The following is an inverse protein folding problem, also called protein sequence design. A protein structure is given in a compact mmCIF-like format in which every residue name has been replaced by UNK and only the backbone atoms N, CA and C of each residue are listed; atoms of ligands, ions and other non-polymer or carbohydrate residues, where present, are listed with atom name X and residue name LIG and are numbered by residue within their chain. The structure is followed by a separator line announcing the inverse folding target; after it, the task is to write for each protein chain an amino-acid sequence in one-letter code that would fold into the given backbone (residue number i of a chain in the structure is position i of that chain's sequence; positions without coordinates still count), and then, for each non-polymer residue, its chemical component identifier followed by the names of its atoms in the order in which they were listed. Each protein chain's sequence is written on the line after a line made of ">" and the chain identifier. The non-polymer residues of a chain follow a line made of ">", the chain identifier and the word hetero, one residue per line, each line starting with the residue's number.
data_IF_773682168790
#
_entry.id   IF_773682168790
#
_cell.length_a   1.000
_cell.length_b   1.000
_cell.length_c   1.000
_cell.angle_alpha   90.00
_cell.angle_beta   90.00
_cell.angle_gamma   90.00
#
_symmetry.space_group_name_H-M   'P 1'
#
loop_
_entity.id
_entity.type
_entity.pdbx_description
1 polymer ?
#
# COMPACT_ATOMS: atom_id res chain seq x y z
N UNK A 1 13.40 6.23 -21.51
CA UNK A 1 12.69 6.53 -20.17
C UNK A 1 12.85 5.62 -19.35
N UNK A 2 12.72 4.26 -19.36
CA UNK A 2 13.04 3.69 -18.15
C UNK A 2 14.16 4.08 -17.29
N UNK A 3 15.44 3.83 -18.10
CA UNK A 3 16.44 3.91 -17.42
C UNK A 3 16.79 5.53 -16.44
N UNK A 4 16.15 6.34 -17.33
CA UNK A 4 16.20 7.99 -16.89
C UNK A 4 14.95 8.57 -15.64
N UNK A 5 13.84 7.55 -15.73
CA UNK A 5 12.88 7.17 -14.37
C UNK A 5 14.18 6.60 -12.89
N UNK A 6 14.39 5.41 -13.79
CA UNK A 6 15.01 4.72 -12.49
C UNK A 6 16.43 6.13 -12.17
N UNK A 7 17.41 6.10 -12.11
CA UNK A 7 18.02 7.41 -12.38
C UNK A 7 17.76 8.33 -10.90
N UNK A 8 16.27 9.09 -12.14
CA UNK A 8 15.64 9.60 -10.92
C UNK A 8 15.09 9.00 -9.66
N UNK A 9 14.81 8.44 -9.62
CA UNK A 9 14.21 7.56 -8.62
C UNK A 9 15.32 6.89 -7.26
N UNK A 10 16.22 7.05 -7.94
CA UNK A 10 17.47 5.92 -7.53
C UNK A 10 18.14 6.04 -6.16
N UNK A 11 18.21 7.88 -6.13
CA UNK A 11 18.78 8.28 -4.86
C UNK A 11 17.68 8.87 -3.75
N UNK A 12 16.36 8.42 -4.14
CA UNK A 12 15.19 8.80 -3.32
C UNK A 12 14.53 7.51 -2.33
N UNK A 13 14.12 6.62 -3.02
CA UNK A 13 13.43 5.49 -2.59
C UNK A 13 14.56 4.58 -2.79
N UNK A 14 13.97 3.48 -1.70
CA UNK A 14 14.64 1.82 -1.60
C UNK A 14 14.90 0.60 -2.58
N UNK A 15 13.89 0.73 -3.36
CA UNK A 15 13.28 -0.17 -4.38
C UNK A 15 12.50 0.23 -5.56
N UNK A 16 12.78 0.16 -6.71
CA UNK A 16 11.41 0.27 -7.60
C UNK A 16 10.99 -0.24 -8.64
N UNK A 17 9.50 -0.41 -9.56
CA UNK A 17 9.35 -1.51 -10.51
C UNK A 17 8.42 -1.23 -10.98
N UNK A 18 8.64 -1.41 -12.45
CA UNK A 18 7.16 -1.23 -13.12
C UNK A 18 6.67 -2.23 -13.85
N UNK A 19 4.89 -1.98 -13.88
CA UNK A 19 4.26 -2.91 -14.53
C UNK A 19 3.38 -2.14 -15.52
N UNK A 20 2.97 -3.22 -16.70
CA UNK A 20 2.07 -2.94 -17.79
C UNK A 20 0.47 -2.98 -16.80
N UNK A 21 0.07 -2.00 -17.14
CA UNK A 21 -2.26 -1.25 -16.96
C UNK A 21 -2.42 -2.90 -17.11
N UNK A 22 -2.24 -4.26 -17.83
CA UNK A 22 -2.89 -5.17 -18.31
C UNK A 22 -2.70 -6.69 -17.06
N UNK A 23 -1.57 -5.91 -16.54
CA UNK A 23 -1.41 -7.11 -15.01
C UNK A 23 -2.68 -6.54 -14.03
N UNK A 24 -3.02 -5.42 -14.39
CA UNK A 24 -4.60 -4.80 -13.82
C UNK A 24 -5.63 -5.67 -14.24
N UNK A 25 -5.92 -6.41 -15.13
CA UNK A 25 -7.30 -6.65 -15.63
C UNK A 25 -8.09 -7.07 -14.49
N UNK A 26 -7.95 -8.01 -13.24
CA UNK A 26 -9.03 -8.40 -12.35
C UNK A 26 -9.33 -7.26 -11.37
N UNK A 27 -8.35 -6.32 -11.42
CA UNK A 27 -8.36 -4.77 -10.66
C UNK A 27 -10.24 -4.53 -10.45
N UNK A 28 -11.23 -4.36 -9.27
CA UNK A 28 -12.44 -3.86 -9.52
C UNK A 28 -12.25 -2.60 -9.79
N UNK A 29 -13.32 -2.45 -10.98
CA UNK A 29 -13.54 -1.17 -11.98
C UNK A 29 -13.32 0.21 -11.21
N UNK A 30 -13.57 0.54 -10.29
CA UNK A 30 -13.35 1.63 -9.70
C UNK A 30 -11.40 2.37 -9.32
N UNK A 31 -11.09 1.23 -8.98
CA UNK A 31 -9.72 0.82 -8.68
C UNK A 31 -8.82 0.31 -9.59
N UNK A 32 -8.78 0.18 -10.79
CA UNK A 32 -8.16 0.15 -12.26
C UNK A 32 -7.27 1.17 -12.18
N UNK A 33 -6.18 1.11 -12.64
CA UNK A 33 -5.13 2.34 -12.77
C UNK A 33 -5.67 3.11 -13.67
N UNK A 34 -6.51 2.89 -15.23
CA UNK A 34 -6.95 3.26 -16.01
C UNK A 34 -8.35 4.82 -15.65
N UNK A 35 -8.83 4.23 -14.01
CA UNK A 35 -9.43 5.77 -13.35
C UNK A 35 -8.81 6.55 -13.21
N UNK A 36 -7.60 6.57 -12.67
CA UNK A 36 -6.68 7.19 -12.32
C UNK A 36 -5.89 8.43 -13.61
N UNK A 37 -5.34 7.69 -14.31
CA UNK A 37 -4.54 8.55 -15.70
C UNK A 37 -5.81 7.78 -16.52
N UNK A 38 -5.84 8.53 -17.76
CA UNK A 38 -6.63 8.23 -18.74
C UNK A 38 -5.46 8.04 -20.05
N UNK A 39 -5.61 6.75 -20.49
CA UNK A 39 -5.24 6.03 -21.27
C UNK A 39 -4.04 5.50 -20.42
N UNK A 40 -3.55 5.37 -19.30
CA UNK A 40 -2.62 4.57 -18.50
C UNK A 40 -2.22 3.39 -19.39
N UNK A 41 -0.93 3.08 -19.50
CA UNK A 41 -0.23 2.38 -19.59
C UNK A 41 0.67 1.30 -18.81
N UNK A 42 1.53 2.31 -18.29
CA UNK A 42 2.05 1.87 -16.64
C UNK A 42 2.29 2.28 -15.82
N UNK A 43 2.20 1.56 -14.61
CA UNK A 43 2.31 1.52 -13.21
C UNK A 43 3.48 1.68 -12.85
N UNK A 44 4.12 2.96 -12.12
CA UNK A 44 5.71 2.98 -11.35
C UNK A 44 5.49 2.67 -10.05
N UNK A 45 6.21 2.00 -9.67
CA UNK A 45 5.73 1.71 -8.00
C UNK A 45 7.11 1.50 -7.45
N UNK A 46 7.08 2.58 -6.12
CA UNK A 46 8.41 2.31 -5.62
C UNK A 46 8.09 2.06 -4.04
N UNK A 47 9.06 2.04 -3.42
CA UNK A 47 9.19 1.85 -2.15
C UNK A 47 10.18 2.26 -1.12
N UNK A 48 10.23 3.29 -0.06
CA UNK A 48 10.92 3.30 1.46
C UNK A 48 11.22 2.28 2.39
N UNK A 49 11.78 2.23 2.60
CA UNK A 49 11.67 1.43 4.28
C UNK A 49 11.97 2.15 5.49
N UNK A 50 11.15 1.67 6.51
CA UNK A 50 11.23 2.25 7.57
C UNK A 50 12.42 0.92 8.39
N UNK A 51 12.58 1.96 9.92
CA UNK A 51 14.17 1.22 10.15
C UNK A 51 13.49 0.26 11.19
N UNK A 52 14.03 -1.04 11.37
CA UNK A 52 13.67 -2.50 11.69
C UNK A 52 13.99 -2.28 13.50
N UNK A 53 14.78 -1.07 14.11
CA UNK A 53 15.02 -1.00 15.38
C UNK A 53 13.15 -0.38 16.21
N UNK A 54 12.39 -0.08 15.35
CA UNK A 54 11.05 0.38 15.47
C UNK A 54 10.11 -0.58 16.07
N UNK A 55 10.24 -2.08 15.33
CA UNK A 55 9.58 -2.91 16.06
C UNK A 55 9.73 -4.11 16.79
N UNK A 56 11.67 -3.77 17.15
CA UNK A 56 12.01 -4.59 18.08
C UNK A 56 12.22 -3.72 19.46
N UNK A 57 11.99 -2.41 19.70
CA UNK A 57 12.13 -1.51 20.67
C UNK A 57 11.10 -1.65 21.57
N UNK A 58 11.19 -2.08 22.92
CA UNK A 58 9.97 -2.23 23.70
C UNK A 58 9.08 -1.11 23.87
N UNK A 59 9.95 -0.26 24.32
CA UNK A 59 9.43 1.24 24.29
C UNK A 59 8.54 2.17 23.13
N UNK A 60 9.13 1.65 21.60
CA UNK A 60 8.51 2.27 20.97
C UNK A 60 7.18 1.92 20.51
N UNK A 61 5.62 2.36 21.02
CA UNK A 61 4.45 2.34 21.20
C UNK A 61 3.78 2.39 20.18
N UNK A 62 2.81 2.22 19.48
CA UNK A 62 1.87 1.99 18.09
C UNK A 62 1.88 3.77 17.86
N UNK A 63 1.66 4.33 18.76
CA UNK A 63 1.78 6.23 18.41
C UNK A 63 2.97 6.24 17.78
N UNK A 64 4.31 5.99 18.37
CA UNK A 64 5.49 6.01 18.14
C UNK A 64 5.44 5.62 16.60
N UNK A 65 4.67 4.67 16.74
CA UNK A 65 5.00 3.68 15.40
C UNK A 65 4.21 4.22 13.91
N UNK A 66 3.25 4.86 14.31
CA UNK A 66 1.99 5.40 13.37
C UNK A 66 3.00 6.67 12.51
N UNK A 67 3.46 7.36 13.85
CA UNK A 67 4.17 9.01 13.39
C UNK A 67 5.42 8.23 12.02
N UNK A 68 6.16 7.27 12.28
CA UNK A 68 7.30 7.27 11.81
C UNK A 68 6.61 6.51 10.01
N UNK A 69 5.31 5.56 10.25
CA UNK A 69 4.56 5.93 8.87
C UNK A 69 4.03 7.07 8.14
N UNK A 70 3.96 7.72 9.01
CA UNK A 70 3.28 8.85 8.14
C UNK A 70 3.95 9.69 7.77
N UNK A 71 5.60 10.01 8.77
CA UNK A 71 6.94 10.57 7.78
C UNK A 71 7.13 9.90 6.58
N UNK A 72 6.94 8.26 6.17
CA UNK A 72 7.35 7.91 5.14
C UNK A 72 6.32 8.07 4.08
N UNK A 73 4.99 8.00 4.21
CA UNK A 73 3.85 8.14 3.61
C UNK A 73 4.13 9.79 3.25
N UNK A 74 4.02 10.57 4.09
CA UNK A 74 4.16 12.23 3.10
C UNK A 74 5.85 11.86 2.65
N UNK A 75 6.54 11.52 2.82
CA UNK A 75 7.83 12.17 1.94
C UNK A 75 7.57 10.83 0.72
N UNK A 76 7.30 9.77 0.49
CA UNK A 76 6.34 8.70 -0.43
C UNK A 76 5.47 9.94 -1.83
N UNK A 77 4.71 10.88 -1.09
CA UNK A 77 3.80 11.59 -1.83
C UNK A 77 4.71 12.59 -2.70
N UNK A 78 5.50 13.21 -1.58
CA UNK A 78 6.41 14.41 -2.48
C UNK A 78 7.50 13.76 -3.40
N UNK A 79 8.13 12.12 -3.24
CA UNK A 79 8.65 11.75 -4.30
C UNK A 79 7.34 12.18 -5.55
N UNK A 80 6.14 11.03 -5.46
CA UNK A 80 5.36 10.89 -6.44
C UNK A 80 5.12 11.83 -7.36
N UNK A 81 4.57 13.00 -6.75
CA UNK A 81 4.68 14.53 -7.23
C UNK A 81 5.93 14.79 -7.99
N UNK A 82 7.03 14.68 -7.36
CA UNK A 82 7.85 15.33 -8.03
C UNK A 82 8.54 14.16 -9.36
N UNK A 83 8.07 12.79 -9.21
CA UNK A 83 8.13 11.98 -10.07
C UNK A 83 7.10 12.30 -11.23
N UNK A 84 5.85 12.35 -11.05
CA UNK A 84 4.81 13.21 -12.32
C UNK A 84 5.32 14.16 -13.29
N UNK A 85 6.06 15.23 -12.20
CA UNK A 85 6.41 16.33 -12.68
C UNK A 85 7.69 16.02 -14.02
N UNK A 86 8.32 15.57 -13.30
CA UNK A 86 9.44 14.54 -14.42
C UNK A 86 9.19 13.89 -15.39
N UNK A 87 8.26 13.49 -15.44
CA UNK A 87 7.94 12.43 -16.78
C UNK A 87 6.95 13.29 -17.60
N UNK A 88 6.37 14.34 -16.63
CA UNK A 88 5.66 15.30 -18.32
C UNK A 88 6.68 16.02 -18.72
N UNK A 89 7.97 16.30 -18.15
CA UNK A 89 8.87 17.46 -18.39
C UNK A 89 9.46 16.51 -19.61
N UNK A 90 9.46 15.43 -19.72
CA UNK A 90 9.88 14.14 -20.84
C UNK A 90 9.69 14.24 -22.25
N UNK A 91 8.19 14.48 -22.12
CA UNK A 91 7.60 14.44 -23.63
C UNK A 91 6.19 14.90 -23.13
N UNK A 92 5.12 14.48 -23.93
CA UNK A 92 3.61 14.83 -24.03
C UNK A 92 2.73 13.52 -23.27
N UNK A 93 3.48 13.31 -22.14
CA UNK A 93 2.97 12.11 -21.47
C UNK A 93 2.29 12.90 -20.13
N UNK A 94 1.69 12.03 -19.71
CA UNK A 94 0.37 12.30 -18.47
C UNK A 94 0.94 11.28 -17.20
N UNK A 95 1.39 11.96 -16.03
CA UNK A 95 1.17 11.00 -14.83
C UNK A 95 0.37 11.97 -13.39
N UNK A 96 0.00 10.80 -12.98
CA UNK A 96 -0.85 10.85 -12.05
C UNK A 96 -0.52 10.16 -10.53
N UNK A 97 -0.30 10.79 -9.39
CA UNK A 97 -0.03 10.27 -8.16
C UNK A 97 -1.03 9.50 -7.63
N UNK A 98 -0.79 7.91 -7.58
CA UNK A 98 -1.43 7.21 -6.80
C UNK A 98 -0.62 7.48 -4.83
N UNK A 99 -1.92 8.40 -4.31
CA UNK A 99 -1.80 8.05 -3.17
C UNK A 99 -1.32 7.45 -2.30
N UNK A 100 -0.31 7.72 -0.93
CA UNK A 100 0.29 6.37 -0.44
C UNK A 100 -0.92 5.69 0.84
N UNK A 101 -1.21 6.41 1.18
CA UNK A 101 -2.60 6.22 2.63
C UNK A 101 -3.51 6.37 2.22
N UNK A 102 -4.26 7.76 2.13
CA UNK A 102 -5.34 8.35 1.89
C UNK A 102 -5.59 9.32 0.55
N UNK A 103 -6.67 9.69 -0.07
CA UNK A 103 -7.83 8.98 -0.05
C UNK A 103 -8.43 7.26 0.47
N UNK A 104 -8.85 6.78 0.88
CA UNK A 104 -9.42 5.72 1.18
C UNK A 104 -11.50 5.57 0.70
N UNK A 105 -11.67 4.67 0.30
CA UNK A 105 -13.14 4.41 -0.04
C UNK A 105 -13.77 2.62 0.16
N UNK A 106 -14.51 2.76 1.02
CA UNK A 106 -15.51 1.23 1.01
C UNK A 106 -16.40 1.11 0.17
N UNK A 107 -15.91 -0.13 -0.45
CA UNK A 107 -16.44 -1.14 -1.26
C UNK A 107 -16.65 -2.60 -0.82
N UNK A 108 -18.29 -3.23 -0.93
CA UNK A 108 -18.92 -4.06 -0.80
C UNK A 108 -17.93 -4.13 0.65
N UNK A 109 -18.18 -3.18 2.20
CA UNK A 109 -17.53 -3.55 3.24
C UNK A 109 -16.28 -3.58 3.61
N UNK A 110 -15.30 -3.31 2.36
CA UNK A 110 -13.73 -3.61 2.56
C UNK A 110 -13.45 -1.99 1.93
N UNK A 111 -11.88 -1.98 3.11
CA UNK A 111 -11.15 -0.28 2.59
C UNK A 111 -10.74 -0.83 1.53
N UNK A 112 -10.23 0.45 0.84
CA UNK A 112 -9.91 0.20 -0.98
C UNK A 112 -9.21 1.60 -1.00
N UNK A 113 -8.04 1.53 -1.70
CA UNK A 113 -7.26 3.06 -1.66
C UNK A 113 -7.69 3.61 -2.96
N UNK A 114 -7.82 4.06 -3.66
CA UNK A 114 -7.46 4.61 -5.05
C UNK A 114 -6.94 3.58 -5.89
N UNK A 115 -5.56 3.08 -5.86
CA UNK A 115 -4.82 2.06 -6.02
C UNK A 115 -4.67 0.95 -5.19
N UNK A 116 -5.26 -0.27 -5.31
CA UNK A 116 -3.90 -1.33 -4.55
C UNK A 116 -2.64 -1.45 -4.57
N UNK A 117 -1.88 -0.39 -4.09
CA UNK A 117 -0.34 -0.16 -3.35
C UNK A 117 0.19 -1.70 -3.74
N UNK A 118 -0.41 -2.49 -2.75
CA UNK A 118 0.34 -4.24 -2.55
C UNK A 118 0.20 -5.06 -3.88
N UNK A 119 -1.25 -4.89 -4.70
CA UNK A 119 -1.40 -5.48 -5.99
C UNK A 119 0.15 -4.79 -7.06
N UNK A 120 0.01 -3.28 -6.95
CA UNK A 120 0.86 -2.64 -7.81
C UNK A 120 2.22 -2.96 -7.05
N UNK A 121 3.17 -3.42 -6.51
CA UNK A 121 4.13 -3.81 -5.69
C UNK A 121 4.22 -5.61 -6.39
N UNK A 122 3.20 -6.07 -6.34
CA UNK A 122 3.51 -7.51 -6.95
C UNK A 122 3.61 -7.96 -8.25
N UNK A 123 2.57 -6.87 -9.26
CA UNK A 123 2.34 -7.14 -10.17
C UNK A 123 3.84 -5.64 -10.64
N UNK A 124 4.48 -5.03 -10.11
CA UNK A 124 5.85 -4.52 -10.30
C UNK A 124 6.95 -5.35 -10.32
N UNK A 125 6.77 -6.50 -9.81
CA UNK A 125 8.05 -7.37 -9.12
C UNK A 125 8.70 -6.98 -7.81
N UNK A 126 8.16 -6.17 -7.37
CA UNK A 126 8.62 -5.49 -6.27
C UNK A 126 8.41 -6.31 -4.62
N UNK A 127 7.90 -7.01 -5.12
CA UNK A 127 6.72 -7.83 -3.77
C UNK A 127 6.17 -9.46 -4.18
N UNK A 128 5.96 -10.00 -3.34
CA UNK A 128 4.67 -11.20 -3.39
C UNK A 128 4.09 -11.34 -2.12
N UNK A 129 3.01 -11.74 -2.29
CA UNK A 129 1.75 -12.10 -1.04
C UNK A 129 1.90 -12.93 -0.29
N UNK A 130 2.12 -12.51 0.69
CA UNK A 130 2.08 -13.80 1.83
C UNK A 130 0.86 -13.71 2.93
N UNK A 131 0.58 -14.71 3.22
CA UNK A 131 -0.15 -15.27 4.14
C UNK A 131 -1.25 -14.70 4.61
N UNK A 132 -0.38 -13.41 5.23
CA UNK A 132 -0.87 -12.11 6.28
C UNK A 132 -1.91 -11.38 5.17
N UNK A 133 -2.03 -11.37 3.79
CA UNK A 133 -2.19 -10.47 2.90
C UNK A 133 -1.37 -9.00 2.92
N UNK A 134 -0.45 -9.44 2.96
CA UNK A 134 0.57 -8.34 2.77
C UNK A 134 1.54 -8.81 1.91
N UNK A 135 2.58 -7.42 1.18
CA UNK A 135 3.30 -7.46 0.54
C UNK A 135 4.56 -7.62 0.79
N UNK A 136 5.31 -8.61 0.53
CA UNK A 136 6.84 -9.20 1.19
C UNK A 136 7.96 -8.96 -0.08
N UNK A 137 8.61 -7.73 -0.01
CA UNK A 137 9.90 -7.17 -0.67
C UNK A 137 10.68 -8.29 -0.09
N UNK A 138 11.29 -9.38 -1.37
CA UNK A 138 12.41 -10.11 -0.68
C UNK A 138 13.43 -9.67 -0.15
N UNK A 139 14.03 -8.67 0.07
CA UNK A 139 14.86 -8.12 1.10
C UNK A 139 14.73 -7.45 2.70
N UNK A 140 13.73 -6.62 2.04
CA UNK A 140 13.13 -5.61 3.29
C UNK A 140 11.78 -6.01 3.83
N UNK A 141 11.04 -7.38 3.22
CA UNK A 141 10.28 -7.92 4.09
C UNK A 141 9.07 -6.61 3.67
N UNK A 142 8.10 -7.20 5.03
CA UNK A 142 6.85 -5.96 4.57
C UNK A 142 7.57 -4.66 5.89
N UNK A 143 8.77 -4.13 5.57
CA UNK A 143 9.19 -2.61 6.33
C UNK A 143 8.92 -1.87 5.10
N UNK A 144 8.45 -1.99 3.91
CA UNK A 144 8.75 -1.36 2.93
C UNK A 144 7.22 -0.56 2.32
N UNK A 145 7.53 0.82 2.83
CA UNK A 145 6.10 1.76 2.65
C UNK A 145 5.97 1.99 1.21
N UNK A 146 4.90 1.69 0.38
CA UNK A 146 4.95 1.64 -0.66
C UNK A 146 4.17 3.00 -1.41
N UNK A 147 4.77 3.72 -2.73
CA UNK A 147 3.83 4.29 -3.69
C UNK A 147 4.47 4.05 -4.73
N UNK A 148 2.92 4.96 -5.16
CA UNK A 148 2.82 4.18 -7.33
C UNK A 148 2.73 5.95 -7.99
N UNK A 149 3.05 5.77 -8.89
CA UNK A 149 2.65 6.97 -10.27
C UNK A 149 1.90 5.86 -11.56
N UNK A 150 1.10 6.89 -11.95
CA UNK A 150 0.05 5.80 -13.25
C UNK A 150 0.26 6.81 -14.24
N UNK A 151 0.70 6.52 -15.10
CA UNK A 151 1.14 7.17 -16.80
C UNK A 151 0.82 6.44 -17.96
N UNK A 152 0.62 7.10 -18.94
CA UNK A 152 -0.05 6.79 -20.16
C UNK A 152 1.15 6.64 -21.01
N UNK A 153 2.53 7.02 -20.17
CA UNK A 153 4.18 6.27 -21.12
C UNK A 153 3.95 5.05 -21.37
N UNK A 154 4.33 4.46 -22.48
CA UNK A 154 4.95 2.87 -22.39
C UNK A 154 6.15 2.57 -21.83
N UNK A 155 6.24 2.29 -20.61
CA UNK A 155 7.69 1.54 -20.17
C UNK A 155 7.67 0.40 -20.32
N UNK A 156 9.04 -0.48 -20.57
CA UNK A 156 9.35 -1.37 -20.30
C UNK A 156 9.11 -2.06 -18.60
N UNK A 157 8.23 -3.35 -18.92
CA UNK A 157 7.93 -4.01 -17.35
C UNK A 157 8.78 -4.71 -16.65
N UNK A 158 9.05 -4.77 -15.43
CA UNK A 158 9.61 -5.93 -15.00
C UNK A 158 8.79 -6.85 -14.56
N UNK A 159 9.76 -8.02 -14.56
CA UNK A 159 9.47 -9.63 -14.42
C UNK A 159 8.96 -9.88 -12.74
N UNK A 160 7.76 -10.27 -12.51
CA UNK A 160 7.08 -10.61 -11.55
C UNK A 160 7.87 -11.42 -10.65
N UNK A 161 7.87 -11.46 -9.60
CA UNK A 161 8.61 -12.87 -8.46
C UNK A 161 7.51 -13.50 -8.38
N UNK A 162 8.49 -14.81 -7.97
CA UNK A 162 7.91 -16.37 -7.61
C UNK A 162 6.42 -15.92 -7.02
N UNK A 163 5.61 -16.15 -6.78
CA UNK A 163 4.30 -16.50 -5.99
C UNK A 163 4.64 -16.83 -4.43
N UNK A 164 4.15 -16.07 -3.13
CA UNK A 164 4.28 -17.21 -2.18
C UNK A 164 5.51 -16.59 -1.10
N UNK A 165 6.12 -15.56 -0.83
CA UNK A 165 7.42 -16.02 -0.09
C UNK A 165 7.06 -16.57 1.61
N UNK A 166 5.88 -16.99 1.70
CA UNK A 166 5.71 -17.93 3.10
C UNK A 166 6.52 -19.28 2.89
N UNK A 167 7.01 -19.65 4.04
CA UNK A 167 7.66 -21.26 4.21
C UNK A 167 6.24 -22.51 3.86
N UNK A 168 6.47 -23.65 3.31
CA UNK A 168 5.83 -24.65 3.83
C UNK A 168 4.86 -24.52 5.10
N UNK A 169 3.38 -24.78 5.53
CA UNK A 169 2.71 -24.66 6.44
C UNK A 169 3.08 -23.15 7.38
N UNK A 170 3.58 -22.24 6.84
CA UNK A 170 3.78 -21.22 7.97
C UNK A 170 2.53 -20.61 8.47
N UNK A 171 2.15 -20.47 10.07
CA UNK A 171 1.17 -19.84 10.65
C UNK A 171 1.24 -18.75 11.38
N UNK A 172 2.45 -17.97 11.22
CA UNK A 172 2.91 -17.22 12.11
C UNK A 172 2.33 -15.79 12.38
N UNK A 173 1.93 -14.87 11.17
CA UNK A 173 0.57 -14.25 11.01
C UNK A 173 -0.26 -14.70 11.57
N UNK A 174 -1.05 -15.89 11.59
CA UNK A 174 -2.05 -16.40 11.95
C UNK A 174 -2.14 -16.22 13.60
N UNK A 175 -1.29 -16.75 14.24
CA UNK A 175 -0.76 -17.38 15.65
C UNK A 175 -0.87 -16.00 16.32
N UNK A 176 0.23 -14.59 15.86
CA UNK A 176 0.11 -13.92 16.85
C UNK A 176 -1.15 -12.47 15.87
N UNK A 177 -1.81 -12.52 15.32
CA UNK A 177 -2.93 -11.87 15.37
C UNK A 177 -3.97 -11.46 16.37
N UNK A 178 -3.91 -10.33 17.43
CA UNK A 178 -4.39 -9.91 18.00
C UNK A 178 -6.02 -9.93 18.03
N UNK A 179 -5.94 -9.76 16.39
CA UNK A 179 -7.87 -9.37 16.09
C UNK A 179 -8.28 -10.75 15.95
N UNK A 180 -7.86 -11.71 15.50
CA UNK A 180 -7.63 -13.24 15.04
C UNK A 180 -8.26 -12.93 13.70
N UNK A 181 -8.14 -12.17 12.92
CA UNK A 181 -8.32 -11.54 11.65
C UNK A 181 -8.43 -12.67 10.62
N UNK A 182 -7.90 -13.97 10.98
CA UNK A 182 -7.78 -15.33 9.80
C UNK A 182 -9.36 -16.09 10.31
N UNK A 183 -9.51 -16.56 9.39
CA UNK A 183 -10.91 -17.81 9.48
C UNK A 183 -9.59 -19.33 10.02
N UNK A 184 -10.60 -20.23 9.98
CA UNK A 184 -9.85 -21.29 10.30
C UNK A 184 -8.78 -21.45 8.93
N UNK A 185 -9.73 -21.58 7.90
CA UNK A 185 -8.74 -21.79 6.36
C UNK A 185 -7.95 -21.01 6.30
N UNK A 186 -7.36 -20.35 7.05
CA UNK A 186 -6.33 -19.47 6.78
C UNK A 186 -6.55 -17.66 6.04
N UNK A 187 -7.79 -17.79 5.74
CA UNK A 187 -8.36 -16.65 4.70
C UNK A 187 -8.28 -15.04 5.95
N UNK A 188 -7.80 -14.23 4.96
CA UNK A 188 -7.71 -12.68 5.87
C UNK A 188 -9.07 -12.25 5.96
N UNK A 189 -9.60 -11.35 6.71
CA UNK A 189 -10.75 -10.80 7.23
C UNK A 189 -10.28 -9.13 7.32
N UNK A 190 -10.01 -8.05 6.57
CA UNK A 190 -9.99 -7.12 6.09
C UNK A 190 -10.64 -5.94 7.13
N UNK A 191 -11.56 -6.47 7.37
CA UNK A 191 -12.75 -5.71 8.22
C UNK A 191 -12.55 -5.55 9.84
N UNK A 192 -12.30 -7.20 10.20
CA UNK A 192 -12.05 -7.49 11.38
C UNK A 192 -10.45 -7.02 11.88
N UNK A 193 -9.52 -6.89 10.93
CA UNK A 193 -8.25 -6.53 11.08
C UNK A 193 -8.43 -4.92 11.49
N UNK A 194 -9.43 -4.17 10.61
CA UNK A 194 -9.71 -2.73 10.64
C UNK A 194 -10.23 -2.40 12.06
N UNK A 195 -11.41 -2.83 12.41
CA UNK A 195 -12.54 -2.69 13.70
C UNK A 195 -11.05 -2.91 14.78
N UNK A 196 -10.09 -3.64 14.75
CA UNK A 196 -8.81 -3.93 15.51
C UNK A 196 -7.95 -2.74 15.81
N UNK A 197 -7.65 -2.19 14.62
CA UNK A 197 -6.50 -1.10 14.04
C UNK A 197 -6.97 0.29 13.99
N UNK A 198 -8.37 0.89 14.07
CA UNK A 198 -9.19 1.82 14.63
C UNK A 198 -8.95 1.89 15.79
N UNK A 199 -8.50 2.51 16.79
CA UNK A 199 -8.49 2.90 18.18
C UNK A 199 -9.44 3.89 18.89
N UNK A 200 -10.05 4.40 18.17
CA UNK A 200 -10.93 5.53 18.21
C UNK A 200 -11.93 5.06 18.87
N UNK A 201 -12.48 5.60 20.51
CA UNK A 201 -14.20 4.77 20.55
C UNK A 201 -15.21 4.51 19.61
N UNK A 202 -15.43 5.79 19.15
CA UNK A 202 -16.10 5.94 18.60
C UNK A 202 -16.22 5.09 16.74
N UNK A 203 -15.25 4.82 16.39
CA UNK A 203 -15.25 3.84 15.21
C UNK A 203 -16.10 2.06 15.33
N UNK A 204 -15.99 2.01 16.30
CA UNK A 204 -16.32 0.38 16.14
C UNK A 204 -17.64 0.52 15.97
N UNK A 205 -18.70 1.37 16.40
CA UNK A 205 -20.08 1.65 16.53
C UNK A 205 -20.22 2.13 14.86
N UNK A 206 -19.53 2.77 14.59
CA UNK A 206 -19.42 3.50 12.71
C UNK A 206 -19.17 2.35 11.72
N UNK A 207 -18.54 1.68 12.37
CA UNK A 207 -18.28 -0.16 11.13
C UNK A 207 -19.40 -0.67 11.09
N UNK A 208 -20.76 -0.78 11.98
CA UNK A 208 -21.65 -1.51 12.36
C UNK A 208 -22.23 -1.46 11.29
N UNK A 209 -22.51 -0.47 10.32
CA UNK A 209 -23.42 -0.05 9.20
C UNK A 209 -22.75 0.86 8.35
N UNK A 210 -23.14 0.63 7.05
CA UNK A 210 -23.11 1.45 5.72
C UNK A 210 -22.61 2.83 5.55
N UNK A 211 -23.83 3.17 6.31
CA UNK A 211 -24.06 4.74 7.01
C UNK A 211 -22.55 5.47 7.61
N UNK A 212 -22.29 4.26 8.61
CA UNK A 212 -21.29 4.62 9.42
C UNK A 212 -19.89 4.27 8.76
N UNK A 213 -20.01 3.45 7.83
CA UNK A 213 -18.62 3.32 7.09
C UNK A 213 -18.31 4.42 6.13
N UNK A 214 -19.49 5.15 5.09
CA UNK A 214 -19.10 6.39 4.61
C UNK A 214 -18.73 7.47 5.89
N UNK A 215 -19.41 7.74 7.31
CA UNK A 215 -18.79 8.78 7.85
C UNK A 215 -17.54 8.54 8.36
N UNK A 216 -16.90 7.44 8.77
CA UNK A 216 -15.51 7.06 8.71
C UNK A 216 -14.66 7.48 7.60
N UNK A 217 -14.98 7.07 6.21
CA UNK A 217 -13.98 7.84 5.11
C UNK A 217 -13.81 9.37 4.76
N UNK A 218 -15.18 9.80 5.57
CA UNK A 218 -15.32 11.22 5.72
C UNK A 218 -14.02 11.39 6.14
N UNK A 219 -13.95 10.98 7.65
CA UNK A 219 -13.32 11.62 8.56
C UNK A 219 -11.91 11.21 8.27
N UNK A 220 -11.34 9.70 7.82
CA UNK A 220 -10.12 9.70 7.56
C UNK A 220 -9.47 10.45 6.20
N UNK A 221 -10.38 10.83 5.60
CA UNK A 221 -10.23 11.72 4.45
C UNK A 221 -10.23 13.31 4.21
N UNK A 222 -10.29 13.57 5.36
CA UNK A 222 -10.61 15.24 5.74
C UNK A 222 -9.62 15.09 6.99
N UNK A 223 -9.38 15.15 7.82
CA UNK A 223 -8.82 14.83 9.16
C UNK A 223 -7.62 14.54 9.07
N UNK A 224 -7.17 13.65 8.01
CA UNK A 224 -5.65 13.40 7.60
C UNK A 224 -4.90 12.18 8.28
N UNK A 225 -3.86 11.89 8.19
CA UNK A 225 -2.78 10.98 8.94
C UNK A 225 -3.21 10.84 10.29
N UNK A 226 -3.53 12.20 11.31
CA UNK A 226 -3.09 11.78 12.92
C UNK A 226 -4.65 11.01 13.69
N UNK A 227 -5.48 10.78 12.42
CA UNK A 227 -6.82 9.75 13.35
C UNK A 227 -6.99 8.31 12.86
N UNK A 228 -5.61 7.45 12.35
CA UNK A 228 -5.16 6.83 11.82
C UNK A 228 -4.60 5.63 12.71
N UNK A 229 -4.84 4.90 13.54
CA UNK A 229 -3.37 4.39 14.65
C UNK A 229 -3.57 2.53 13.64
N UNK A 230 -2.07 2.61 13.32
CA UNK A 230 -2.40 1.03 12.66
C UNK A 230 -1.80 -0.10 13.62
N UNK A 231 -1.99 -1.51 13.59
CA UNK A 231 -1.78 -2.77 14.16
C UNK A 231 -0.30 -3.41 13.56
N UNK A 232 0.06 -3.24 14.03
CA UNK A 232 1.70 -4.02 13.52
C UNK A 232 2.04 -4.74 13.69
N UNK A 233 1.46 -6.07 14.77
CA UNK A 233 1.21 -7.69 14.63
C UNK A 233 2.32 -8.56 13.80
N UNK A 234 1.22 -8.50 12.79
CA UNK A 234 1.72 -9.57 11.99
C UNK A 234 3.30 -8.44 11.02
N UNK A 235 3.65 -8.11 10.98
CA UNK A 235 4.93 -7.61 10.95
C UNK A 235 5.81 -7.74 11.52
N UNK A 236 5.76 -8.03 12.68
CA UNK A 236 7.00 -8.72 13.65
C UNK A 236 7.36 -10.08 13.32
N UNK A 237 6.54 -10.54 12.66
CA UNK A 237 6.46 -12.44 12.53
C UNK A 237 7.14 -12.57 11.27
#
# INVERSE_FOLDING_TARGET
>A
MKQAISDFLKPQVTDLGFAPVDRFANAPEAHHPGRICRNAKTVIVFGITVPRGMLKSPDYNLYALHRTYHSAYTRIDHIALSLCNYIESLGRYLAVPAPSYAPMVFHQFEPWGLLSLKHAAVNAGLASFGRSGQAYHPRYGSLLRLGAVVTDAVIEADPMLSPNPCPPNCTACMKSCPAKAFDKDGKFNKMTCLGHTIKHAIYPLALSSEAGLKNIERVINTAGHNYWIGCDECLKV
#
